data_IF_980920591903
#
_entry.id   IF_980920591903
#
_cell.length_a   1.000
_cell.length_b   1.000
_cell.length_c   1.000
_cell.angle_alpha   90.00
_cell.angle_beta   90.00
_cell.angle_gamma   90.00
#
_symmetry.space_group_name_H-M   'P 1'
#
loop_
_entity.id
_entity.type
_entity.pdbx_description
1 polymer ?
#
# COMPACT_ATOMS: atom_id res chain seq x y z
N UNK A 1 -24.17 2.03 6.01
CA UNK A 1 -23.35 2.85 5.64
C UNK A 1 -24.43 4.17 4.88
N UNK A 2 -23.79 5.25 5.61
CA UNK A 2 -23.86 6.46 5.45
C UNK A 2 -24.14 6.67 3.96
N UNK A 3 -25.04 6.85 3.33
CA UNK A 3 -24.72 7.34 2.10
C UNK A 3 -25.15 9.04 1.66
N UNK A 4 -23.93 9.47 1.25
CA UNK A 4 -23.43 10.83 1.24
C UNK A 4 -24.98 11.10 -0.33
N UNK A 5 -25.16 12.19 -0.77
CA UNK A 5 -25.86 12.58 -1.35
C UNK A 5 -25.29 13.80 -1.78
N UNK A 6 -24.23 14.25 -1.68
CA UNK A 6 -23.10 15.17 -2.07
C UNK A 6 -21.93 14.80 -3.25
N UNK A 7 -21.59 15.12 -4.29
CA UNK A 7 -20.00 14.88 -4.67
C UNK A 7 -19.59 15.13 -4.09
N UNK A 8 -18.40 14.36 -3.76
CA UNK A 8 -17.03 14.65 -2.93
C UNK A 8 -15.65 14.65 -3.95
N UNK A 9 -15.09 15.40 -3.80
CA UNK A 9 -13.57 15.90 -4.24
C UNK A 9 -12.78 15.73 -2.74
N UNK A 10 -11.67 14.71 -3.12
CA UNK A 10 -10.63 14.39 -2.49
C UNK A 10 -9.50 14.46 -3.09
N UNK A 11 -8.94 15.29 -1.93
CA UNK A 11 -7.56 16.23 -2.17
C UNK A 11 -6.54 15.14 -1.54
N UNK A 12 -6.83 14.66 -0.54
CA UNK A 12 -5.66 13.21 0.20
C UNK A 12 -6.15 11.99 0.07
N UNK A 13 -5.60 12.28 -1.71
CA UNK A 13 -5.73 10.22 -2.12
C UNK A 13 -4.52 9.57 -2.21
N UNK A 14 -4.94 8.37 -1.59
CA UNK A 14 -3.92 7.72 -1.00
C UNK A 14 -3.65 5.98 -2.08
N UNK A 15 -2.31 6.14 -3.20
CA UNK A 15 -2.56 4.74 -3.65
C UNK A 15 -1.15 3.53 -3.50
N UNK A 16 -0.83 2.90 -4.15
CA UNK A 16 0.66 2.62 -3.93
C UNK A 16 0.61 1.66 -5.46
N UNK A 17 1.81 2.09 -5.43
CA UNK A 17 2.46 1.89 -7.06
C UNK A 17 2.30 0.09 -7.63
N UNK A 18 2.03 0.09 -8.59
CA UNK A 18 1.99 -1.26 -9.42
C UNK A 18 3.79 -2.01 -9.10
N UNK A 19 3.26 -3.42 -8.91
CA UNK A 19 5.00 -3.79 -9.27
C UNK A 19 5.97 -3.88 -9.78
N UNK A 20 5.55 -2.84 -11.05
CA UNK A 20 6.18 -2.37 -12.57
C UNK A 20 6.29 -1.21 -12.44
N UNK A 21 5.83 -0.54 -11.92
CA UNK A 21 6.31 0.70 -11.84
C UNK A 21 7.28 1.44 -11.68
N UNK A 22 8.33 0.97 -11.27
CA UNK A 22 9.59 1.65 -11.68
C UNK A 22 10.65 0.97 -12.58
N UNK A 23 9.80 -0.17 -13.04
CA UNK A 23 10.66 -0.76 -14.35
C UNK A 23 10.37 -0.85 -15.69
N UNK A 24 8.62 -0.65 -15.67
CA UNK A 24 7.96 -0.86 -16.83
C UNK A 24 8.46 0.07 -18.31
N UNK A 25 9.14 1.19 -17.72
CA UNK A 25 9.13 2.43 -18.88
C UNK A 25 10.71 2.71 -18.46
N UNK A 26 11.88 2.57 -17.40
CA UNK A 26 13.00 2.71 -17.39
C UNK A 26 13.66 2.67 -18.55
N UNK A 27 14.64 3.06 -18.89
CA UNK A 27 15.50 3.25 -19.73
C UNK A 27 16.39 1.75 -19.40
N UNK A 28 16.59 1.04 -20.39
CA UNK A 28 18.01 0.09 -20.67
C UNK A 28 18.86 0.07 -19.48
N UNK A 29 19.69 1.21 -19.77
CA UNK A 29 20.52 1.93 -19.53
C UNK A 29 20.62 2.21 -18.10
N UNK A 30 19.28 2.54 -17.21
CA UNK A 30 19.01 2.62 -16.29
C UNK A 30 18.53 1.89 -14.94
N UNK A 31 18.30 0.07 -15.75
CA UNK A 31 17.73 -0.81 -15.23
C UNK A 31 18.32 -0.95 -14.03
N UNK A 32 19.58 -1.45 -13.89
CA UNK A 32 20.48 -1.92 -12.47
C UNK A 32 20.25 -1.05 -11.43
N UNK A 33 20.32 0.33 -11.83
CA UNK A 33 20.59 1.11 -10.53
C UNK A 33 19.30 1.92 -10.39
N UNK A 34 18.23 1.48 -11.23
CA UNK A 34 16.50 1.77 -10.39
C UNK A 34 15.92 1.16 -9.18
N UNK A 35 14.75 1.52 -8.49
CA UNK A 35 14.06 0.53 -7.84
C UNK A 35 13.43 -0.39 -8.96
N UNK A 36 13.70 -1.31 -7.66
CA UNK A 36 13.26 -2.48 -8.34
C UNK A 36 12.29 -3.49 -7.19
N UNK A 37 11.60 -4.30 -7.50
CA UNK A 37 11.21 -5.54 -6.68
C UNK A 37 11.99 -6.90 -6.95
N UNK A 38 12.63 -7.58 -5.84
CA UNK A 38 13.26 -8.54 -5.89
C UNK A 38 12.77 -10.06 -5.70
N UNK A 39 13.24 -10.87 -5.60
CA UNK A 39 12.59 -12.34 -5.15
C UNK A 39 13.92 -12.75 -4.02
N UNK A 40 14.18 -12.80 -2.79
CA UNK A 40 15.01 -12.93 -2.16
C UNK A 40 14.74 -13.82 -1.35
N UNK A 41 14.71 -14.91 -1.07
CA UNK A 41 14.59 -15.91 -0.02
C UNK A 41 12.57 -16.28 0.11
N UNK A 42 12.62 -16.31 -0.81
CA UNK A 42 11.05 -16.88 -0.93
C UNK A 42 10.09 -15.23 -0.42
N UNK A 43 11.17 -13.94 -0.09
CA UNK A 43 10.57 -12.54 0.24
C UNK A 43 10.78 -11.89 -0.75
N UNK A 44 9.76 -10.90 -1.03
CA UNK A 44 9.72 -9.67 -2.20
C UNK A 44 10.85 -8.25 -1.01
N UNK A 45 11.66 -8.08 -2.07
CA UNK A 45 12.60 -7.06 -1.17
C UNK A 45 12.77 -5.72 -2.21
N UNK A 46 13.14 -4.42 -1.47
CA UNK A 46 13.48 -3.55 -2.37
C UNK A 46 14.57 -3.46 -2.91
N UNK A 47 15.29 -3.43 -4.05
CA UNK A 47 16.10 -2.47 -4.61
C UNK A 47 16.85 -1.84 -4.90
N UNK A 48 17.54 -0.55 -4.70
CA UNK A 48 17.96 1.00 -5.16
C UNK A 48 19.40 1.08 -5.37
N UNK A 49 20.01 0.90 -6.56
CA UNK A 49 20.72 1.11 -7.10
C UNK A 49 21.54 -0.07 -6.85
N UNK A 50 21.24 -1.35 -6.90
CA UNK A 50 21.99 -2.58 -7.13
C UNK A 50 21.89 -2.45 -5.41
N UNK A 51 21.44 -2.43 -4.73
CA UNK A 51 21.50 -1.89 -3.06
C UNK A 51 20.64 -2.99 -2.26
N UNK A 52 20.04 -3.71 -1.56
CA UNK A 52 19.21 -3.87 -0.72
C UNK A 52 18.52 -3.12 0.39
N UNK A 53 17.52 -2.32 -0.20
CA UNK A 53 16.90 -1.14 0.82
C UNK A 53 16.35 -2.19 2.13
N UNK A 54 16.54 -1.78 3.32
CA UNK A 54 16.72 -2.18 4.51
C UNK A 54 15.37 -1.28 5.21
N UNK A 55 15.05 -0.52 4.82
CA UNK A 55 14.17 0.72 5.61
C UNK A 55 12.61 0.17 5.38
N UNK A 56 12.05 -0.32 4.12
CA UNK A 56 10.87 -0.88 4.45
C UNK A 56 11.07 -2.48 4.40
N UNK A 57 10.47 -3.11 5.15
CA UNK A 57 10.77 -4.49 5.64
C UNK A 57 9.71 -5.41 4.62
N UNK A 58 7.91 -4.96 4.01
CA UNK A 58 7.15 -5.07 3.44
C UNK A 58 7.20 -4.25 2.54
N UNK A 59 7.73 -4.23 1.02
CA UNK A 59 8.16 -2.81 0.10
C UNK A 59 6.96 -3.19 -0.88
N UNK A 60 5.69 -4.17 -0.62
CA UNK A 60 4.87 -4.22 -1.50
C UNK A 60 3.60 -3.89 -0.62
N UNK A 61 3.49 -3.55 0.30
CA UNK A 61 2.38 -3.41 1.51
C UNK A 61 1.17 -4.09 1.55
N UNK A 62 1.50 -5.75 1.23
CA UNK A 62 0.75 -6.46 0.72
C UNK A 62 1.18 -7.75 1.54
N UNK A 63 0.77 -8.54 2.64
CA UNK A 63 -0.60 -8.09 3.02
C UNK A 63 -0.33 -6.67 4.17
N UNK A 64 -1.97 -5.89 3.93
CA UNK A 64 -1.82 -4.85 5.07
C UNK A 64 -2.40 -4.89 6.27
N UNK A 65 -2.69 -4.10 7.02
CA UNK A 65 -3.69 -3.86 8.62
C UNK A 65 -4.61 -3.61 8.36
N UNK A 66 -5.59 -4.12 8.59
CA UNK A 66 -7.41 -3.75 8.41
C UNK A 66 -7.31 -2.00 8.87
N UNK A 67 -8.34 -1.54 7.79
CA UNK A 67 -8.49 -0.27 8.24
C UNK A 67 -9.05 0.13 9.36
N UNK A 68 -8.40 0.96 9.92
CA UNK A 68 -9.03 1.61 11.61
C UNK A 68 -7.92 0.99 12.83
N UNK A 69 -7.01 -0.14 12.66
CA UNK A 69 -6.39 -0.42 13.46
C UNK A 69 -5.69 0.56 14.29
N UNK A 70 -5.19 1.21 13.67
CA UNK A 70 -3.63 2.46 14.22
C UNK A 70 -5.00 3.10 15.21
N UNK A 71 -6.05 3.72 14.26
CA UNK A 71 -6.77 4.57 15.21
C UNK A 71 -7.53 3.69 16.50
N UNK A 72 -7.59 2.95 16.59
CA UNK A 72 -7.73 1.92 17.71
C UNK A 72 -6.93 1.98 18.68
N UNK A 73 -5.59 1.90 17.87
CA UNK A 73 -4.70 1.73 18.97
C UNK A 73 -4.11 2.93 19.86
N UNK A 74 -4.26 4.20 18.73
CA UNK A 74 -3.50 5.41 19.62
C UNK A 74 -5.16 6.19 20.73
N UNK A 75 -6.39 5.45 20.15
CA UNK A 75 -7.49 5.52 20.77
C UNK A 75 -7.11 4.99 22.61
N UNK A 76 -6.14 4.58 22.25
CA UNK A 76 -6.07 2.91 23.69
C UNK A 76 -7.24 1.77 23.66
N UNK A 77 -7.75 1.76 22.47
CA UNK A 77 -8.85 0.50 21.89
C UNK A 77 -8.75 -0.63 21.92
N UNK A 78 -7.31 -0.67 21.30
CA UNK A 78 -6.85 -1.61 20.86
C UNK A 78 -6.39 -2.69 22.02
N UNK A 79 -6.58 -2.60 23.19
CA UNK A 79 -6.01 -3.75 24.33
C UNK A 79 -4.54 -4.46 24.06
N UNK A 80 -3.63 -3.38 23.23
CA UNK A 80 -2.29 -4.01 23.27
C UNK A 80 -1.53 -2.67 23.69
N UNK A 81 -0.34 -3.03 23.78
CA UNK A 81 0.95 -1.90 24.64
C UNK A 81 2.19 -1.59 23.26
N UNK A 82 1.69 -3.03 22.66
CA UNK A 82 3.00 -2.58 21.12
C UNK A 82 2.19 -2.37 19.98
N UNK A 83 2.55 -1.32 19.38
CA UNK A 83 2.18 -0.89 17.59
C UNK A 83 1.83 -2.64 16.65
N UNK A 84 3.41 -3.21 16.91
CA UNK A 84 2.98 -4.43 16.09
C UNK A 84 2.24 -5.26 16.00
N UNK A 85 1.33 -5.96 17.62
CA UNK A 85 0.76 -6.67 17.84
C UNK A 85 -0.28 -6.11 17.86
N UNK A 86 -0.55 -4.64 17.95
CA UNK A 86 -1.91 -3.81 17.94
C UNK A 86 -2.31 -4.22 16.03
N UNK A 87 -1.72 -4.20 15.13
CA UNK A 87 -2.07 -4.96 13.76
C UNK A 87 -2.94 -5.89 13.28
N UNK A 88 -3.07 -6.81 14.92
CA UNK A 88 -3.79 -8.29 14.37
C UNK A 88 -3.44 -8.99 13.26
N UNK A 89 -4.84 -9.54 12.72
CA UNK A 89 -4.43 -10.37 11.81
C UNK A 89 -4.54 -9.37 10.30
N UNK A 90 -3.76 -9.44 9.27
CA UNK A 90 -3.57 -8.86 8.25
C UNK A 90 -4.52 -9.49 6.98
N UNK A 91 -4.83 -8.38 6.32
CA UNK A 91 -5.81 -8.64 4.64
C UNK A 91 -4.72 -8.31 3.89
N UNK A 92 -5.41 -9.10 2.66
CA UNK A 92 -4.55 -8.69 1.21
C UNK A 92 -5.28 -7.24 0.91
N UNK A 93 -4.22 -6.55 0.57
CA UNK A 93 -4.74 -5.19 -0.09
C UNK A 93 -5.57 -5.09 -0.92
N UNK A 94 -6.60 -3.96 -1.06
CA UNK A 94 -7.68 -3.78 -1.34
C UNK A 94 -7.49 -3.42 -3.39
N UNK A 95 -7.93 -3.88 -4.24
CA UNK A 95 -7.22 -3.72 -5.58
C UNK A 95 -7.36 -2.48 -6.02
N UNK A 96 -8.05 -1.64 -5.59
CA UNK A 96 -8.57 -0.31 -5.57
C UNK A 96 -7.01 0.66 -5.41
N UNK A 97 -6.47 0.33 -4.64
CA UNK A 97 -4.97 0.62 -4.11
C UNK A 97 -4.14 0.75 -5.35
N UNK A 98 -4.20 0.46 -6.44
CA UNK A 98 -3.22 -0.36 -7.55
C UNK A 98 -3.88 -0.82 -8.81
N UNK A 99 -5.45 -1.13 -8.96
CA UNK A 99 -5.73 -0.79 -10.26
C UNK A 99 -6.40 0.15 -10.42
N UNK A 100 -6.60 1.10 -11.71
CA UNK A 100 -7.37 2.01 -11.86
C UNK A 100 -8.47 2.02 -12.10
N UNK A 101 -9.23 0.49 -12.90
CA UNK A 101 -10.34 0.23 -13.10
C UNK A 101 -11.34 0.04 -11.59
N UNK A 102 -10.51 -0.81 -10.78
CA UNK A 102 -10.82 -1.15 -9.62
C UNK A 102 -11.28 -0.02 -8.83
N UNK A 103 -10.32 1.38 -8.49
CA UNK A 103 -10.46 2.58 -8.09
C UNK A 103 -11.58 3.18 -7.86
N UNK A 104 -11.84 3.51 -10.15
CA UNK A 104 -13.14 4.07 -10.47
C UNK A 104 -14.13 3.82 -9.63
N UNK A 105 -14.34 2.53 -9.33
CA UNK A 105 -15.78 1.60 -8.96
C UNK A 105 -15.50 1.86 -7.38
N UNK A 106 -14.37 2.34 -6.92
CA UNK A 106 -14.40 2.86 -5.76
C UNK A 106 -15.03 4.56 -5.57
N UNK A 107 -14.44 5.09 -6.02
CA UNK A 107 -14.42 6.49 -6.12
C UNK A 107 -16.22 7.14 -6.68
N UNK A 108 -16.80 5.74 -7.66
CA UNK A 108 -17.68 5.84 -7.60
C UNK A 108 -18.94 5.43 -6.19
N UNK A 109 -18.68 4.37 -5.88
CA UNK A 109 -19.20 3.96 -4.67
C UNK A 109 -19.03 5.03 -4.22
N UNK A 110 -17.86 5.77 -3.75
CA UNK A 110 -18.26 7.02 -2.72
C UNK A 110 -18.34 7.84 -2.88
N UNK A 111 -19.60 8.00 -4.08
CA UNK A 111 -19.72 9.73 -4.74
C UNK A 111 -18.37 10.27 -4.75
N UNK A 112 -17.42 10.36 -5.02
CA UNK A 112 -16.41 11.14 -5.72
C UNK A 112 -16.00 11.51 -7.41
#
# INVERSE_FOLDING_TARGET
>A
MTTIDFQLFDADNHYYEAPDAFTRHIEPKFAKRGMQWVTIGGKTRLMVDGRLNRFIPNPLFDPVAKPGVLDDYFRGKSGSDDIRSAFGELEPINPGYRDPAARVKIMDAQNM
#
